data_IF_199594759711
#
_entry.id   IF_199594759711
#
_cell.length_a   1.000
_cell.length_b   1.000
_cell.length_c   1.000
_cell.angle_alpha   90.00
_cell.angle_beta   90.00
_cell.angle_gamma   90.00
#
_symmetry.space_group_name_H-M   'P 1'
#
loop_
_entity.id
_entity.type
_entity.pdbx_description
1 polymer ?
#
# COMPACT_ATOMS: atom_id res chain seq x y z
N UNK A 1 5.21 14.15 -3.72
CA UNK A 1 5.32 12.89 -3.31
C UNK A 1 4.86 12.17 -4.66
N UNK A 2 5.89 11.02 -4.28
CA UNK A 2 5.80 9.86 -5.88
C UNK A 2 5.86 8.03 -4.87
N UNK A 3 5.23 7.64 -5.75
CA UNK A 3 4.81 6.38 -5.80
C UNK A 3 5.24 5.33 -7.03
N UNK A 4 5.33 4.06 -6.81
CA UNK A 4 5.80 3.05 -7.39
C UNK A 4 4.81 2.03 -7.18
N UNK A 5 4.79 1.12 -7.77
CA UNK A 5 3.89 0.06 -7.72
C UNK A 5 4.36 -1.02 -8.74
N UNK A 6 4.63 -2.20 -8.08
CA UNK A 6 5.19 -3.39 -8.83
C UNK A 6 4.40 -4.65 -8.16
N UNK A 7 4.37 -5.92 -9.39
CA UNK A 7 3.81 -7.43 -9.16
C UNK A 7 2.75 -7.71 -10.08
N UNK A 8 2.22 -8.46 -10.53
CA UNK A 8 1.10 -9.61 -11.62
C UNK A 8 0.08 -9.70 -10.98
N UNK A 9 -0.49 -9.82 -11.89
CA UNK A 9 -2.18 -10.29 -11.22
C UNK A 9 -2.20 -12.16 -10.40
N UNK A 10 -1.33 -13.01 -10.98
CA UNK A 10 -0.63 -13.69 -11.14
C UNK A 10 0.43 -14.25 -9.82
N UNK A 11 1.17 -13.27 -10.19
CA UNK A 11 2.59 -13.21 -9.16
C UNK A 11 2.61 -13.69 -7.61
N UNK A 12 3.46 -13.57 -6.60
CA UNK A 12 3.14 -14.00 -5.70
C UNK A 12 2.55 -13.19 -4.36
N UNK A 13 2.65 -11.41 -5.01
CA UNK A 13 1.89 -10.75 -4.63
C UNK A 13 2.44 -9.14 -5.46
N UNK A 14 1.82 -8.31 -4.29
CA UNK A 14 1.91 -6.90 -4.96
C UNK A 14 3.01 -6.22 -4.40
N UNK A 15 3.25 -5.16 -4.52
CA UNK A 15 3.97 -4.06 -3.65
C UNK A 15 4.09 -2.70 -4.10
N UNK A 16 4.23 -2.08 -3.52
CA UNK A 16 3.97 -0.37 -3.41
C UNK A 16 5.18 0.20 -2.71
N UNK A 17 6.22 1.37 -2.86
CA UNK A 17 6.78 2.03 -2.56
C UNK A 17 6.44 3.79 -2.52
N UNK A 18 6.18 3.92 -1.74
CA UNK A 18 6.11 5.70 -1.11
C UNK A 18 6.92 5.98 -0.83
N UNK A 19 7.35 7.62 -1.71
CA UNK A 19 8.11 8.47 -1.50
C UNK A 19 8.41 9.82 -0.66
N UNK A 20 8.55 10.52 0.16
CA UNK A 20 8.58 12.18 0.39
C UNK A 20 7.17 11.84 1.29
N UNK A 21 7.25 11.19 2.35
CA UNK A 21 6.16 10.49 3.19
C UNK A 21 7.22 11.58 4.73
N UNK A 22 6.02 12.50 5.03
CA UNK A 22 6.90 12.98 6.40
C UNK A 22 7.13 12.16 7.75
N UNK A 23 8.38 12.80 8.35
CA UNK A 23 8.66 12.08 9.27
C UNK A 23 7.31 11.78 10.30
N UNK A 24 7.42 11.13 11.08
CA UNK A 24 6.49 10.99 12.75
C UNK A 24 5.27 10.70 12.07
N UNK A 25 4.55 10.45 10.40
CA UNK A 25 3.47 10.12 10.42
C UNK A 25 2.90 8.67 10.71
N UNK A 26 1.80 8.26 11.48
CA UNK A 26 1.44 7.11 12.38
C UNK A 26 1.30 6.56 10.96
N UNK A 27 1.32 4.96 11.08
CA UNK A 27 0.80 3.89 9.97
C UNK A 27 0.99 2.62 10.17
N UNK A 28 -0.34 2.27 10.13
CA UNK A 28 -0.55 0.88 10.69
C UNK A 28 -0.65 -0.11 9.67
N UNK A 29 -0.79 -1.33 9.65
CA UNK A 29 -1.24 -2.28 8.35
C UNK A 29 -2.88 -2.73 8.73
N UNK A 30 -3.30 -2.05 9.71
CA UNK A 30 -4.71 -2.44 10.21
C UNK A 30 -5.48 -1.32 9.09
N UNK A 31 -5.05 0.08 9.11
CA UNK A 31 -5.40 0.69 8.62
C UNK A 31 -6.05 0.15 6.48
N UNK A 32 -4.60 0.11 6.62
CA UNK A 32 -4.19 0.10 4.63
C UNK A 32 -5.23 -1.85 4.68
N UNK A 33 -5.09 -2.87 5.38
CA UNK A 33 -6.31 -3.71 5.44
C UNK A 33 -7.60 -2.92 4.88
N UNK A 34 -7.83 -2.49 6.19
CA UNK A 34 -9.11 -1.96 6.33
C UNK A 34 -9.79 -1.61 4.82
N UNK A 35 -8.98 -0.73 4.05
CA UNK A 35 -9.10 -0.04 2.60
C UNK A 35 -8.85 -1.01 1.36
N UNK A 36 -7.98 -2.33 1.51
CA UNK A 36 -7.68 -3.56 0.97
C UNK A 36 -9.33 -3.93 1.11
N UNK A 37 -9.17 -4.42 2.03
CA UNK A 37 -11.01 -4.94 2.32
C UNK A 37 -12.12 -4.38 1.65
N UNK A 38 -12.51 -3.39 1.62
CA UNK A 38 -13.44 -1.93 1.52
C UNK A 38 -13.56 -2.25 -0.24
N UNK A 39 -12.18 -2.60 -0.85
CA UNK A 39 -11.91 -2.92 -2.34
C UNK A 39 -12.28 -3.90 -2.80
N UNK A 40 -12.73 -5.18 -2.05
CA UNK A 40 -12.80 -6.18 -2.49
C UNK A 40 -14.92 -6.69 -3.01
N UNK A 41 -15.34 -5.60 -2.61
CA UNK A 41 -17.03 -5.71 -2.45
C UNK A 41 -17.40 -6.34 -1.27
#
# INVERSE_FOLDING_TARGET
>A
MRYLNAGESHGRGLMAVVEGVPSGLPVTAEEINADLIRRQG
#
